data_IF_290426862487
#
_entry.id   IF_290426862487
#
_cell.length_a   1.000
_cell.length_b   1.000
_cell.length_c   1.000
_cell.angle_alpha   90.00
_cell.angle_beta   90.00
_cell.angle_gamma   90.00
#
_symmetry.space_group_name_H-M   'P 1'
#
loop_
_entity.id
_entity.type
_entity.pdbx_description
1 polymer ?
#
# COMPACT_ATOMS: atom_id res chain seq x y z
N UNK A 1 -25.70 15.56 0.61
CA UNK A 1 -25.16 16.75 0.55
C UNK A 1 -24.07 16.94 -0.17
N UNK A 2 -23.26 15.81 -1.41
CA UNK A 2 -22.32 16.68 -2.33
C UNK A 2 -23.16 17.48 -3.60
N UNK A 3 -24.57 17.51 -3.08
CA UNK A 3 -25.11 18.94 -3.83
C UNK A 3 -24.97 20.04 -3.88
N UNK A 4 -24.27 20.34 -2.60
CA UNK A 4 -23.89 21.47 -2.02
C UNK A 4 -22.35 22.06 -2.56
N UNK A 5 -21.20 20.85 -3.74
CA UNK A 5 -20.18 21.27 -4.06
C UNK A 5 -20.37 21.31 -5.19
N UNK A 6 -20.52 22.16 -6.32
CA UNK A 6 -20.64 23.06 -7.64
C UNK A 6 -19.43 22.14 -8.21
N UNK A 7 -19.41 21.42 -9.24
CA UNK A 7 -18.45 20.49 -9.96
C UNK A 7 -18.16 19.07 -8.91
N UNK A 8 -18.91 18.99 -8.16
CA UNK A 8 -18.41 17.61 -6.90
C UNK A 8 -17.34 16.68 -7.78
N UNK A 9 -17.77 15.73 -8.95
CA UNK A 9 -17.23 14.88 -9.76
C UNK A 9 -16.13 15.39 -10.65
N UNK A 10 -15.67 16.41 -10.56
CA UNK A 10 -14.57 17.10 -10.98
C UNK A 10 -13.16 17.49 -10.36
N UNK A 11 -14.15 17.28 -9.05
CA UNK A 11 -12.48 17.53 -7.77
C UNK A 11 -12.42 16.37 -7.23
N UNK A 12 -11.22 16.00 -7.12
CA UNK A 12 -10.74 15.03 -6.26
C UNK A 12 -10.11 15.52 -5.09
N UNK A 13 -10.23 15.01 -4.08
CA UNK A 13 -9.80 15.72 -2.75
C UNK A 13 -9.46 14.73 -1.83
N UNK A 14 -7.92 15.65 -1.78
CA UNK A 14 -6.83 14.39 -1.05
C UNK A 14 -6.13 15.05 -0.11
N UNK A 15 -5.96 13.87 1.30
CA UNK A 15 -5.66 14.92 2.65
C UNK A 15 -4.47 16.01 2.69
N UNK A 16 -3.75 15.94 1.04
CA UNK A 16 -2.59 16.68 0.97
C UNK A 16 -3.40 18.12 0.73
N UNK A 17 -4.43 18.64 -0.01
CA UNK A 17 -5.44 19.72 0.06
C UNK A 17 -5.28 20.52 1.28
N UNK A 18 -5.31 19.64 2.09
CA UNK A 18 -5.83 20.21 3.57
C UNK A 18 -4.42 20.47 4.65
N UNK A 19 -3.28 19.84 4.44
CA UNK A 19 -2.20 19.79 4.92
C UNK A 19 -1.54 21.07 5.15
N UNK A 20 -1.57 21.66 6.08
CA UNK A 20 -0.64 22.82 6.65
C UNK A 20 0.71 22.41 7.08
N UNK A 21 1.20 23.26 5.82
CA UNK A 21 2.67 23.57 6.03
C UNK A 21 3.27 24.41 7.37
N UNK A 22 2.73 25.69 7.17
CA UNK A 22 2.80 26.96 8.18
C UNK A 22 2.29 27.13 9.47
N UNK A 23 2.92 26.76 10.27
CA UNK A 23 1.75 26.84 11.82
C UNK A 23 1.80 27.94 12.63
N UNK A 24 0.97 28.79 11.55
CA UNK A 24 0.61 29.88 12.61
C UNK A 24 -0.14 30.09 13.64
N UNK A 25 0.14 30.77 14.82
CA UNK A 25 -0.88 30.58 16.34
C UNK A 25 -2.13 30.02 16.37
N UNK A 26 -2.53 29.18 17.32
CA UNK A 26 -3.83 28.59 17.00
C UNK A 26 -5.32 28.73 16.76
N UNK A 27 -5.22 28.31 15.64
CA UNK A 27 -6.26 29.18 14.70
C UNK A 27 -7.61 28.53 14.60
N UNK A 28 -8.50 28.32 14.51
CA UNK A 28 -9.89 27.24 14.73
C UNK A 28 -9.67 26.61 13.03
N UNK A 29 -9.40 27.03 12.46
CA UNK A 29 -9.39 26.95 10.98
C UNK A 29 -7.69 25.57 10.74
N UNK A 30 -7.12 25.44 11.38
CA UNK A 30 -5.93 25.01 12.02
C UNK A 30 -6.47 23.16 12.47
N UNK A 31 -6.86 23.59 13.41
CA UNK A 31 -7.59 22.20 13.44
C UNK A 31 -8.53 21.74 12.89
N UNK A 32 -9.30 21.97 12.19
CA UNK A 32 -10.53 22.34 11.00
C UNK A 32 -9.34 21.28 10.14
N UNK A 33 -8.77 21.77 9.43
CA UNK A 33 -7.84 21.01 8.63
C UNK A 33 -6.71 19.93 8.58
N UNK A 34 -6.23 20.09 10.09
CA UNK A 34 -6.02 18.89 10.72
C UNK A 34 -6.85 17.98 10.56
N UNK A 35 -8.04 17.80 11.30
CA UNK A 35 -9.18 16.76 11.11
C UNK A 35 -9.23 16.42 10.10
N UNK A 36 -9.56 17.27 8.97
CA UNK A 36 -9.80 16.73 7.64
C UNK A 36 -8.96 16.18 6.75
N UNK A 37 -7.45 16.10 7.09
CA UNK A 37 -6.67 15.23 6.81
C UNK A 37 -6.49 14.05 7.04
N UNK A 38 -6.63 13.90 8.44
CA UNK A 38 -6.72 12.84 9.15
C UNK A 38 -7.86 11.76 8.53
N UNK A 39 -8.94 12.54 8.43
CA UNK A 39 -10.60 11.83 8.06
C UNK A 39 -10.00 11.19 6.78
N UNK A 40 -9.63 11.95 6.19
CA UNK A 40 -9.23 11.60 4.58
C UNK A 40 -7.97 11.00 4.69
N UNK A 41 -6.72 10.97 5.11
CA UNK A 41 -5.98 9.41 5.43
C UNK A 41 -6.23 8.55 5.97
N UNK A 42 -7.18 8.31 6.77
CA UNK A 42 -8.10 6.79 7.35
C UNK A 42 -9.05 6.71 5.77
N UNK A 43 -9.71 7.75 4.75
CA UNK A 43 -10.54 6.86 4.06
C UNK A 43 -9.32 6.32 2.88
N UNK A 44 -8.51 6.64 2.90
CA UNK A 44 -7.43 6.53 1.85
C UNK A 44 -6.79 5.39 2.03
N UNK A 45 -6.39 4.91 3.46
CA UNK A 45 -5.95 3.67 3.83
C UNK A 45 -7.09 2.35 3.97
N UNK A 46 -8.25 2.88 4.22
CA UNK A 46 -9.29 2.10 4.33
C UNK A 46 -9.60 1.11 3.07
N UNK A 47 -10.23 0.43 3.43
CA UNK A 47 -10.85 -0.41 2.02
C UNK A 47 -11.59 -0.20 1.37
N UNK A 48 -13.00 0.51 2.52
CA UNK A 48 -13.99 1.08 2.10
C UNK A 48 -14.16 1.94 2.93
N UNK A 49 -14.34 2.98 3.08
CA UNK A 49 -14.96 3.92 3.47
C UNK A 49 -16.75 4.72 3.58
N UNK A 50 -17.37 5.25 4.31
CA UNK A 50 -18.15 6.39 4.41
C UNK A 50 -18.88 7.51 5.60
N UNK A 51 -19.48 8.60 5.54
CA UNK A 51 -19.83 9.26 6.39
C UNK A 51 -21.10 9.33 6.18
N UNK A 52 -21.88 8.79 7.50
CA UNK A 52 -23.18 9.18 7.80
C UNK A 52 -23.41 9.84 9.09
N UNK A 53 -23.84 10.98 8.81
CA UNK A 53 -24.07 12.19 9.76
C UNK A 53 -22.42 12.66 10.23
N UNK A 54 -22.58 12.10 11.63
CA UNK A 54 -21.54 12.92 12.21
C UNK A 54 -19.95 11.80 12.41
N UNK A 55 -20.59 10.79 11.81
CA UNK A 55 -19.44 9.29 12.08
C UNK A 55 -18.77 8.92 10.65
N UNK A 56 -17.42 8.97 10.08
CA UNK A 56 -16.72 7.83 9.79
C UNK A 56 -16.66 6.58 10.00
N UNK A 57 -17.30 5.83 8.67
CA UNK A 57 -17.55 4.48 9.40
C UNK A 57 -16.88 4.02 8.06
N UNK A 58 -16.03 2.68 8.64
CA UNK A 58 -15.21 2.16 7.02
C UNK A 58 -14.98 0.66 7.73
N UNK A 59 -14.56 0.09 6.79
CA UNK A 59 -13.52 -1.16 6.38
C UNK A 59 -12.36 -1.25 6.00
N UNK A 60 -11.54 -2.06 6.86
CA UNK A 60 -9.86 -2.26 6.58
C UNK A 60 -9.86 -3.72 6.21
N UNK A 61 -9.69 -4.27 5.43
CA UNK A 61 -9.22 -5.49 4.71
C UNK A 61 -7.35 -5.85 4.89
N UNK A 62 -7.32 -6.26 5.92
CA UNK A 62 -6.02 -7.03 5.74
C UNK A 62 -5.73 -8.56 6.45
N UNK A 63 -5.39 -8.78 7.29
CA UNK A 63 -4.88 -10.25 7.38
C UNK A 63 -6.23 -10.67 8.35
N UNK A 64 -7.08 -9.76 8.61
CA UNK A 64 -8.48 -9.48 9.18
C UNK A 64 -9.35 -8.53 8.94
N UNK A 65 -10.25 -8.88 8.76
CA UNK A 65 -11.39 -7.92 8.48
C UNK A 65 -11.86 -6.79 9.87
N UNK A 66 -11.73 -5.54 9.42
CA UNK A 66 -11.69 -4.89 10.81
C UNK A 66 -12.77 -3.67 10.45
N UNK A 67 -13.79 -3.49 11.43
CA UNK A 67 -14.89 -2.33 10.89
C UNK A 67 -14.30 -1.08 12.13
N UNK A 68 -14.44 0.60 11.79
CA UNK A 68 -14.00 1.17 12.19
C UNK A 68 -15.43 2.41 12.29
N UNK A 69 -15.85 3.07 13.49
CA UNK A 69 -16.44 3.83 13.53
C UNK A 69 -15.50 5.38 14.67
N UNK A 70 -15.87 6.61 13.58
CA UNK A 70 -15.06 7.68 14.55
C UNK A 70 -15.99 8.48 14.17
N UNK A 71 -16.32 9.20 15.49
CA UNK A 71 -17.14 10.93 15.51
C UNK A 71 -16.30 11.71 15.31
N UNK A 72 -16.45 12.42 14.51
CA UNK A 72 -16.01 13.48 13.49
C UNK A 72 -15.50 14.55 14.25
N UNK A 73 -16.46 15.11 15.13
CA UNK A 73 -16.55 16.10 16.17
C UNK A 73 -15.30 15.90 17.37
N UNK A 74 -15.02 14.72 18.04
CA UNK A 74 -14.22 14.17 18.95
C UNK A 74 -13.20 13.73 18.82
N UNK A 75 -12.61 13.13 17.12
CA UNK A 75 -11.26 12.86 16.82
C UNK A 75 -10.63 13.90 17.24
N UNK A 76 -9.02 13.14 17.95
CA UNK A 76 -8.22 13.93 18.19
C UNK A 76 -6.91 13.79 16.72
N UNK A 77 -6.02 15.03 16.67
CA UNK A 77 -5.70 14.88 15.57
C UNK A 77 -4.00 14.05 15.76
N UNK A 78 -4.14 12.90 14.32
CA UNK A 78 -3.10 11.76 14.18
C UNK A 78 -2.51 12.36 13.48
N UNK A 79 -1.18 12.89 13.01
CA UNK A 79 -0.28 12.84 12.42
C UNK A 79 0.39 11.93 11.81
N UNK A 80 0.70 10.63 12.65
CA UNK A 80 0.77 8.78 12.24
C UNK A 80 -0.12 8.73 11.13
N UNK A 81 -1.33 8.91 10.74
CA UNK A 81 -2.46 8.31 9.82
C UNK A 81 -1.96 8.86 8.87
N UNK A 82 -1.32 10.28 8.69
CA UNK A 82 -1.17 10.83 7.50
C UNK A 82 0.04 10.69 6.89
N UNK A 83 0.72 10.31 8.12
CA UNK A 83 2.24 9.57 7.30
C UNK A 83 2.02 8.33 6.88
N UNK A 84 1.34 7.20 7.25
CA UNK A 84 1.14 6.25 6.67
C UNK A 84 0.30 6.00 5.40
N UNK A 85 -0.54 7.19 5.27
CA UNK A 85 -1.40 7.46 3.45
C UNK A 85 0.10 8.18 3.12
N UNK A 86 0.76 9.32 3.23
CA UNK A 86 1.94 9.88 2.36
C UNK A 86 2.78 8.67 1.96
N UNK A 87 3.16 7.61 2.84
CA UNK A 87 3.86 6.67 2.74
C UNK A 87 3.42 5.80 1.83
N UNK A 88 2.45 5.11 1.56
CA UNK A 88 2.01 4.79 0.40
C UNK A 88 1.77 4.95 -0.50
N UNK A 89 1.27 6.20 -0.78
CA UNK A 89 1.00 6.79 -2.07
C UNK A 89 2.31 7.69 -2.70
N UNK A 90 3.33 7.52 -2.10
CA UNK A 90 4.86 8.21 -2.38
C UNK A 90 5.64 7.25 -2.49
N UNK A 91 6.14 6.95 -3.98
CA UNK A 91 7.19 6.04 -4.56
C UNK A 91 6.64 4.89 -4.59
N UNK A 92 7.31 3.95 -5.83
CA UNK A 92 6.94 2.24 -5.35
C UNK A 92 5.64 2.05 -5.70
N UNK A 93 5.35 0.65 -5.38
CA UNK A 93 3.94 0.38 -5.83
C UNK A 93 3.24 0.44 -4.81
N UNK A 94 1.92 1.84 -4.90
CA UNK A 94 0.88 2.11 -3.45
C UNK A 94 0.04 0.67 -3.44
N UNK A 95 -0.42 -0.28 -4.44
CA UNK A 95 -1.15 -1.36 -4.33
C UNK A 95 0.12 -2.34 -3.14
N UNK A 96 0.80 -2.72 -3.27
CA UNK A 96 1.61 -3.21 -2.31
C UNK A 96 1.50 -3.06 -1.00
N UNK A 97 2.16 -1.32 -1.21
CA UNK A 97 1.75 -0.87 0.53
C UNK A 97 0.82 -0.79 1.06
N UNK A 98 0.27 -0.58 0.44
CA UNK A 98 -1.39 -0.36 0.92
C UNK A 98 -1.82 -1.51 1.38
N UNK A 99 -1.45 -2.82 0.90
CA UNK A 99 -2.01 -4.31 1.45
C UNK A 99 -0.93 -4.27 2.56
N UNK A 100 0.30 -4.36 2.51
CA UNK A 100 0.77 -4.46 3.71
C UNK A 100 0.36 -3.54 4.84
N UNK A 101 0.32 -1.96 4.41
CA UNK A 101 -0.45 -1.47 5.87
C UNK A 101 -1.62 -1.68 6.37
N UNK A 102 -2.28 -1.80 5.74
CA UNK A 102 -4.14 -2.54 6.11
C UNK A 102 -3.65 -4.02 6.65
N UNK A 103 -2.57 -4.84 6.40
CA UNK A 103 -2.57 -6.06 7.31
C UNK A 103 -1.81 -5.34 8.61
N UNK A 104 -1.29 -4.86 8.62
CA UNK A 104 -0.21 -4.33 10.33
C UNK A 104 -1.44 -3.53 11.15
N UNK A 105 -2.31 -2.96 10.17
CA UNK A 105 -2.96 -1.85 10.55
C UNK A 105 -4.21 -2.86 11.46
N UNK A 106 -4.70 -3.84 10.74
CA UNK A 106 -5.80 -4.99 11.35
C UNK A 106 -5.58 -5.71 12.17
N UNK A 107 -4.00 -5.99 12.29
CA UNK A 107 -3.69 -6.62 13.30
C UNK A 107 -3.77 -5.92 15.22
N UNK A 108 -3.09 -4.55 14.78
CA UNK A 108 -2.76 -3.72 15.74
C UNK A 108 -3.83 -3.03 16.21
N UNK A 109 -5.13 -3.17 15.20
CA UNK A 109 -6.24 -2.00 16.34
C UNK A 109 -7.79 -3.73 15.93
N UNK A 110 -7.02 -4.51 16.55
CA UNK A 110 -7.75 -5.68 17.25
C UNK A 110 -7.86 -5.05 18.65
N UNK A 111 -7.40 -4.47 19.07
CA UNK A 111 -7.22 -4.40 21.04
C UNK A 111 -7.19 -2.33 20.89
N UNK A 112 -6.83 -1.96 19.91
CA UNK A 112 -6.78 -0.17 19.62
C UNK A 112 -7.75 0.57 18.80
N UNK A 113 -8.14 1.44 18.67
CA UNK A 113 -9.02 2.33 17.59
C UNK A 113 -8.06 3.02 17.00
N UNK A 114 -8.43 2.97 15.67
CA UNK A 114 -7.55 2.80 14.30
C UNK A 114 -7.15 5.05 14.40
N UNK A 115 -7.53 5.31 15.37
CA UNK A 115 -7.42 7.19 15.60
C UNK A 115 -6.37 6.97 16.56
N UNK A 116 -5.79 6.03 17.70
CA UNK A 116 -4.90 5.98 18.48
C UNK A 116 -3.57 4.98 18.04
N UNK A 117 -3.25 4.95 16.91
CA UNK A 117 -2.39 4.39 15.83
C UNK A 117 -0.92 5.32 16.22
N UNK A 118 0.05 4.69 16.41
CA UNK A 118 1.69 5.43 16.97
C UNK A 118 2.39 5.47 15.84
N UNK A 119 3.57 5.94 16.41
CA UNK A 119 4.67 5.64 15.35
C UNK A 119 5.13 4.03 15.09
N UNK A 120 5.14 3.27 16.25
CA UNK A 120 5.60 1.99 16.16
C UNK A 120 4.42 1.02 15.09
N UNK A 121 3.55 1.68 15.38
CA UNK A 121 2.47 0.32 13.42
C UNK A 121 3.67 1.08 12.41
N UNK A 122 3.62 2.59 12.24
CA UNK A 122 3.90 2.80 10.70
C UNK A 122 5.81 1.98 11.05
N UNK A 123 6.63 2.46 11.89
CA UNK A 123 7.83 1.66 11.81
C UNK A 123 7.90 0.01 11.44
N UNK A 124 6.61 -0.99 12.34
CA UNK A 124 5.90 -2.30 11.92
C UNK A 124 5.78 -2.58 10.32
N UNK A 125 5.09 -1.43 9.99
CA UNK A 125 4.37 -1.54 8.22
C UNK A 125 6.13 -1.49 7.45
N UNK A 126 7.21 -0.38 7.77
CA UNK A 126 8.00 -0.09 6.60
C UNK A 126 9.27 -1.34 6.94
N UNK A 127 8.85 -1.96 8.09
CA UNK A 127 9.72 -3.26 8.32
C UNK A 127 8.92 -4.06 7.37
N UNK A 128 7.96 -4.43 7.92
CA UNK A 128 7.37 -5.50 6.52
C UNK A 128 7.20 -5.47 5.33
N UNK A 129 7.48 -4.18 5.05
CA UNK A 129 7.31 -3.77 3.22
C UNK A 129 8.72 -4.70 2.84
N UNK A 130 10.17 -3.85 3.73
CA UNK A 130 11.17 -4.09 3.53
C UNK A 130 11.41 -5.87 3.90
N UNK A 131 11.13 -6.25 4.43
CA UNK A 131 10.93 -7.68 4.14
C UNK A 131 10.39 -8.39 2.53
N UNK A 132 9.10 -8.12 2.17
CA UNK A 132 8.66 -8.31 1.52
C UNK A 132 9.25 -7.79 -0.29
N UNK A 133 10.23 -6.83 -0.11
CA UNK A 133 10.96 -6.39 -1.13
C UNK A 133 12.01 -7.27 -1.26
N UNK A 134 12.84 -7.86 0.28
CA UNK A 134 13.74 -8.92 0.12
C UNK A 134 13.39 -10.27 -0.61
N UNK A 135 11.72 -10.70 -0.15
CA UNK A 135 11.16 -11.80 -0.46
C UNK A 135 11.12 -11.64 -2.60
N UNK A 136 11.13 -10.85 -2.31
CA UNK A 136 10.72 -10.38 -3.88
C UNK A 136 11.82 -10.77 -5.24
N UNK A 137 13.01 -9.97 -4.42
CA UNK A 137 14.69 -9.67 -5.14
C UNK A 137 14.64 -11.21 -5.16
N UNK A 138 14.66 -12.19 -3.94
CA UNK A 138 15.32 -13.22 -4.03
C UNK A 138 14.63 -14.21 -5.22
N UNK A 139 13.23 -14.30 -4.75
CA UNK A 139 12.42 -15.05 -6.18
C UNK A 139 12.96 -14.69 -7.05
N UNK A 140 13.03 -13.26 -7.61
CA UNK A 140 13.06 -12.66 -9.40
C UNK A 140 14.49 -13.47 -9.24
N UNK A 141 15.54 -13.23 -8.36
CA UNK A 141 16.70 -13.96 -8.57
C UNK A 141 16.98 -15.87 -9.42
N UNK A 142 15.82 -16.40 -8.01
CA UNK A 142 15.85 -17.51 -8.34
C UNK A 142 15.37 -17.98 -9.67
N UNK A 143 14.44 -17.56 -10.16
CA UNK A 143 13.66 -17.23 -11.38
C UNK A 143 14.67 -17.36 -12.52
N UNK A 144 15.51 -16.29 -12.44
CA UNK A 144 16.50 -15.84 -13.64
C UNK A 144 17.44 -16.79 -13.62
N UNK A 145 17.66 -17.93 -12.38
CA UNK A 145 19.00 -18.76 -12.16
C UNK A 145 18.00 -20.08 -12.86
N UNK A 146 16.95 -20.21 -12.65
CA UNK A 146 16.15 -21.36 -13.54
C UNK A 146 15.84 -21.57 -15.30
N UNK A 147 15.83 -19.87 -15.34
CA UNK A 147 15.80 -19.67 -16.86
C UNK A 147 17.39 -19.71 -17.90
N UNK A 148 18.16 -19.23 -16.67
CA UNK A 148 19.81 -19.80 -17.40
C UNK A 148 19.68 -21.41 -17.46
N UNK A 149 19.75 -22.06 -16.74
CA UNK A 149 19.49 -23.06 -16.66
C UNK A 149 18.91 -24.13 -17.61
N UNK A 150 17.58 -23.26 -17.93
CA UNK A 150 16.88 -24.16 -18.90
C UNK A 150 17.07 -23.74 -20.23
N UNK A 151 18.13 -22.27 -20.91
CA UNK A 151 18.77 -22.23 -21.54
C UNK A 151 19.72 -23.15 -21.69
N UNK A 152 20.93 -23.37 -20.99
CA UNK A 152 21.53 -23.92 -21.04
C UNK A 152 21.54 -25.29 -21.36
N UNK A 153 20.45 -25.85 -21.25
CA UNK A 153 20.32 -27.28 -21.25
C UNK A 153 19.53 -27.66 -22.90
N UNK A 154 19.17 -26.58 -23.68
CA UNK A 154 18.17 -26.26 -24.66
C UNK A 154 19.63 -26.57 -25.81
N UNK A 155 21.07 -25.39 -25.01
CA UNK A 155 22.12 -25.48 -25.97
C UNK A 155 22.47 -26.80 -26.24
N UNK A 156 23.05 -27.32 -24.98
CA UNK A 156 23.48 -28.48 -25.18
C UNK A 156 22.39 -29.40 -25.60
N UNK A 157 21.53 -29.55 -25.16
CA UNK A 157 20.64 -30.62 -26.11
C UNK A 157 20.59 -31.00 -28.26
N UNK A 158 20.82 -29.13 -28.12
CA UNK A 158 20.68 -28.66 -29.43
C UNK A 158 22.06 -29.08 -30.47
N UNK A 159 22.81 -28.77 -29.58
CA UNK A 159 24.33 -29.32 -29.71
C UNK A 159 24.63 -30.97 -29.63
N UNK A 160 23.73 -32.05 -29.14
CA UNK A 160 24.05 -33.25 -29.30
C UNK A 160 22.85 -33.99 -30.38
N UNK A 161 21.89 -33.25 -30.41
CA UNK A 161 21.46 -33.40 -31.99
C UNK A 161 22.05 -33.11 -33.46
N UNK A 162 22.02 -31.74 -33.16
CA UNK A 162 23.39 -31.53 -34.14
C UNK A 162 24.70 -32.34 -34.69
N UNK A 163 24.96 -32.96 -33.39
CA UNK A 163 26.19 -33.85 -33.71
C UNK A 163 25.90 -35.18 -34.11
N UNK A 164 24.78 -35.44 -33.84
CA UNK A 164 23.80 -37.09 -34.14
C UNK A 164 23.43 -36.93 -35.30
N UNK A 165 22.94 -35.66 -36.11
CA UNK A 165 22.46 -35.77 -37.07
C UNK A 165 23.95 -35.77 -38.05
N UNK A 166 25.06 -35.02 -37.71
CA UNK A 166 25.69 -35.01 -38.74
C UNK A 166 27.00 -36.73 -38.75
N UNK A 167 26.18 -37.29 -37.70
CA UNK A 167 27.68 -38.60 -37.73
C UNK A 167 26.26 -39.38 -38.49
N UNK A 168 24.71 -39.45 -38.37
CA UNK A 168 23.89 -40.57 -39.48
C UNK A 168 24.32 -39.63 -40.75
N UNK A 169 25.04 -39.00 -41.12
CA UNK A 169 24.92 -38.69 -42.44
C UNK A 169 26.49 -39.11 -42.92
N UNK A 170 27.26 -38.70 -42.26
CA UNK A 170 28.45 -39.38 -42.49
C UNK A 170 28.00 -40.88 -42.22
N UNK A 171 27.68 -41.97 -42.35
CA UNK A 171 27.19 -43.16 -41.83
C UNK A 171 26.46 -44.09 -43.28
N UNK A 172 25.91 -42.73 -44.05
CA UNK A 172 25.12 -43.16 -44.78
C UNK A 172 25.52 -42.75 -46.21
N UNK A 173 26.54 -42.69 -46.36
CA UNK A 173 27.67 -41.88 -47.39
C UNK A 173 28.91 -43.45 -47.83
#
# INVERSE_FOLDING_TARGET
>A
EASYFYNFDTYEVLPDDFKITINYESNPLTELFQKITMLLSISFIATSSSINGRQLKGIINGQRTMEYCCDINNIQDNKVLYRIYNWIYTDGSPIDKAIIARNVISLHCKYVSITEIDDKVMASIQSNYNLYLKDNVKDYLELKNKVAEFISDIVSKTGEYATSLLDKFKSNL
#
